data_IF_726841054755
#
_entry.id   IF_726841054755
#
_cell.length_a   1.000
_cell.length_b   1.000
_cell.length_c   1.000
_cell.angle_alpha   90.00
_cell.angle_beta   90.00
_cell.angle_gamma   90.00
#
_symmetry.space_group_name_H-M   'P 1'
#
loop_
_entity.id
_entity.type
_entity.pdbx_description
1 polymer ?
#
# COMPACT_ATOMS: atom_id res chain seq x y z
N UNK A 1 -18.42 -15.44 -13.84
CA UNK A 1 -17.08 -15.61 -12.98
C UNK A 1 -16.19 -15.90 -12.71
N UNK A 2 -14.44 -15.80 -13.34
CA UNK A 2 -13.55 -16.71 -13.73
C UNK A 2 -13.77 -17.22 -12.26
N UNK A 3 -12.16 -18.12 -11.92
CA UNK A 3 -11.97 -18.87 -10.79
C UNK A 3 -11.45 -18.01 -10.06
N UNK A 4 -11.25 -17.24 -8.63
CA UNK A 4 -11.18 -16.46 -7.79
C UNK A 4 -9.48 -16.82 -7.35
N UNK A 5 -8.65 -16.13 -7.99
CA UNK A 5 -6.78 -16.21 -6.91
C UNK A 5 -6.95 -16.48 -6.05
N UNK A 6 -5.81 -17.74 -5.63
CA UNK A 6 -5.75 -17.40 -3.59
C UNK A 6 -4.44 -16.41 -3.59
N UNK A 7 -4.05 -16.14 -4.54
CA UNK A 7 -2.75 -14.84 -4.04
C UNK A 7 -3.37 -13.91 -3.13
N UNK A 8 -2.24 -13.27 -2.92
CA UNK A 8 -2.86 -11.76 -2.02
C UNK A 8 -2.26 -10.67 -3.38
N UNK A 9 -3.28 -9.42 -3.45
CA UNK A 9 -2.97 -8.56 -4.05
C UNK A 9 -2.27 -7.50 -3.11
N UNK A 10 -1.25 -7.10 -3.17
CA UNK A 10 -0.80 -5.80 -2.61
C UNK A 10 -0.47 -4.58 -3.46
N UNK A 11 -1.51 -3.57 -2.70
CA UNK A 11 -1.35 -2.22 -3.47
C UNK A 11 -0.47 -1.34 -2.75
N UNK A 12 0.28 -0.43 -3.72
CA UNK A 12 1.12 0.48 -2.67
C UNK A 12 1.28 1.79 -3.67
N UNK A 13 0.71 2.49 -2.34
CA UNK A 13 -0.13 4.20 -2.90
C UNK A 13 1.42 4.90 -2.46
N UNK A 14 2.31 4.60 -1.68
CA UNK A 14 3.55 5.04 -0.85
C UNK A 14 3.45 5.29 0.58
N UNK A 15 3.18 6.66 0.97
CA UNK A 15 3.30 7.09 2.65
C UNK A 15 5.11 6.84 3.21
N UNK A 16 4.80 7.39 4.13
CA UNK A 16 6.13 6.81 5.52
C UNK A 16 6.64 5.22 5.11
N UNK A 17 5.90 4.75 4.76
CA UNK A 17 6.52 2.87 4.43
C UNK A 17 7.42 3.05 3.22
N UNK A 18 7.64 3.66 2.23
CA UNK A 18 8.60 3.97 1.11
C UNK A 18 8.80 4.78 1.25
N UNK A 19 9.37 6.31 1.78
CA UNK A 19 10.26 7.50 2.31
C UNK A 19 11.55 6.69 2.48
N UNK A 20 12.19 7.27 1.75
CA UNK A 20 13.96 6.87 1.47
C UNK A 20 14.09 8.93 1.84
N UNK A 21 15.68 8.52 2.68
CA UNK A 21 16.36 9.71 2.81
C UNK A 21 17.40 10.43 1.69
N UNK A 22 16.96 11.63 1.15
CA UNK A 22 18.27 11.78 0.31
C UNK A 22 19.08 12.90 0.96
N UNK A 23 20.22 12.08 1.65
CA UNK A 23 21.63 12.60 1.59
C UNK A 23 22.21 14.03 1.37
N UNK A 24 21.93 14.29 -0.07
CA UNK A 24 22.38 15.27 -0.74
C UNK A 24 21.74 16.42 -0.81
N UNK A 25 20.53 15.72 -0.87
CA UNK A 25 19.36 17.38 -0.23
C UNK A 25 18.75 17.52 1.12
N UNK A 26 18.61 17.03 1.75
CA UNK A 26 18.02 16.31 2.94
C UNK A 26 16.84 16.29 2.65
N UNK A 27 15.90 15.67 2.19
CA UNK A 27 14.99 15.31 2.11
C UNK A 27 14.47 13.95 2.26
N UNK A 28 12.71 13.81 2.29
CA UNK A 28 12.48 12.33 2.30
C UNK A 28 11.71 12.37 0.62
N UNK A 29 11.92 11.24 0.30
CA UNK A 29 11.96 10.89 -1.12
C UNK A 29 11.51 9.57 -1.84
N UNK A 30 10.45 9.53 -2.34
CA UNK A 30 9.79 8.17 -2.92
C UNK A 30 10.48 7.78 -3.65
N UNK A 31 11.79 6.57 -4.19
CA UNK A 31 11.87 5.71 -5.11
C UNK A 31 11.44 4.46 -5.79
N UNK A 32 11.41 4.00 -4.58
CA UNK A 32 11.02 2.56 -5.01
C UNK A 32 9.97 1.95 -4.08
N UNK A 33 9.07 0.80 -4.11
CA UNK A 33 9.09 0.10 -2.88
C UNK A 33 9.47 -0.59 -2.18
N UNK A 34 9.87 -0.57 -1.07
CA UNK A 34 10.38 -1.87 -0.37
C UNK A 34 9.73 -3.10 0.18
N UNK A 35 8.91 -3.06 -0.58
CA UNK A 35 7.86 -4.23 -0.18
C UNK A 35 8.48 -5.75 -0.34
N UNK A 36 9.14 -5.82 -1.79
CA UNK A 36 9.51 -7.19 -1.78
C UNK A 36 10.93 -7.33 -1.18
N UNK A 37 11.45 -6.23 -0.89
CA UNK A 37 13.00 -6.96 0.07
C UNK A 37 12.35 -7.24 1.52
N UNK A 38 10.96 -6.38 2.00
CA UNK A 38 10.24 -6.70 3.17
C UNK A 38 9.69 -8.07 3.36
N UNK A 39 9.02 -8.41 2.28
CA UNK A 39 8.49 -10.04 2.04
C UNK A 39 9.82 -10.88 2.59
N UNK A 40 11.02 -10.59 1.30
CA UNK A 40 12.29 -11.53 2.15
C UNK A 40 12.69 -11.53 3.16
N UNK A 41 12.99 -10.53 3.92
CA UNK A 41 13.17 -10.25 5.24
C UNK A 41 12.43 -11.06 6.78
N UNK A 42 10.74 -11.30 6.20
CA UNK A 42 9.93 -11.27 6.90
C UNK A 42 9.95 -13.04 6.64
N UNK A 43 10.50 -13.71 5.47
CA UNK A 43 10.51 -14.66 4.97
C UNK A 43 9.09 -15.35 4.64
N UNK A 44 8.43 -14.64 4.08
CA UNK A 44 6.85 -14.58 3.23
C UNK A 44 6.90 -15.43 2.46
N UNK A 45 6.12 -16.48 2.45
CA UNK A 45 5.74 -17.63 1.52
C UNK A 45 4.47 -17.73 0.73
N UNK A 46 4.18 -16.68 1.27
CA UNK A 46 2.87 -16.33 0.48
C UNK A 46 2.72 -16.12 -1.08
N UNK A 47 1.57 -16.36 -1.46
CA UNK A 47 1.87 -16.01 -3.66
C UNK A 47 1.33 -14.70 -3.36
N UNK A 48 2.52 -13.50 -4.20
CA UNK A 48 1.47 -12.23 -4.08
C UNK A 48 1.82 -11.53 -5.00
N UNK A 49 1.02 -10.63 -5.48
CA UNK A 49 0.79 -10.04 -6.83
C UNK A 49 0.62 -8.20 -6.39
N UNK A 50 2.22 -7.68 -6.24
CA UNK A 50 2.29 -6.57 -6.02
C UNK A 50 2.14 -5.38 -7.47
N UNK A 51 1.26 -4.34 -6.84
CA UNK A 51 0.91 -3.71 -7.97
C UNK A 51 1.52 -1.86 -7.37
N UNK A 52 1.98 -1.41 -8.08
CA UNK A 52 2.35 0.27 -7.62
C UNK A 52 1.02 0.92 -8.63
N UNK A 53 0.23 1.64 -7.47
CA UNK A 53 -0.68 2.14 -7.95
C UNK A 53 -0.21 3.94 -8.12
N UNK A 54 0.23 4.22 -7.38
CA UNK A 54 1.50 5.46 -6.97
C UNK A 54 1.98 5.72 -5.84
N UNK A 55 3.22 6.77 -5.49
CA UNK A 55 3.96 6.94 -4.61
C UNK A 55 3.97 8.41 -4.29
N UNK A 56 3.18 8.81 -3.31
CA UNK A 56 2.57 10.09 -2.76
C UNK A 56 2.66 9.76 -1.44
N UNK A 57 2.72 11.27 -0.72
CA UNK A 57 2.33 11.46 0.82
C UNK A 57 1.00 11.31 0.65
N UNK A 58 0.07 10.57 1.74
CA UNK A 58 -1.18 10.42 2.08
C UNK A 58 -1.83 12.24 2.25
N UNK A 59 -1.11 13.03 2.73
CA UNK A 59 -1.51 14.74 2.64
C UNK A 59 -1.40 14.89 1.41
N UNK A 60 -0.73 14.19 0.39
CA UNK A 60 -1.23 14.87 -0.93
C UNK A 60 -2.57 14.20 -1.83
N UNK A 61 -2.63 12.94 -1.33
CA UNK A 61 -3.94 12.12 -2.02
C UNK A 61 -5.21 12.87 -2.20
N UNK A 62 -5.67 13.07 -3.24
CA UNK A 62 -6.75 13.63 -4.02
C UNK A 62 -7.91 12.29 -3.87
N UNK A 63 -9.42 13.11 -4.13
CA UNK A 63 -10.47 11.85 -3.92
C UNK A 63 -10.43 11.10 -5.61
N UNK A 64 -9.83 12.05 -6.19
CA UNK A 64 -9.45 11.10 -7.40
C UNK A 64 -8.41 9.86 -7.44
N UNK A 65 -7.34 9.73 -6.53
CA UNK A 65 -6.84 9.21 -6.39
C UNK A 65 -6.90 7.60 -5.26
N UNK A 66 -7.81 8.25 -4.56
CA UNK A 66 -8.93 7.40 -3.45
C UNK A 66 -9.73 6.64 -4.30
N UNK A 67 -10.37 7.15 -5.19
CA UNK A 67 -11.37 6.90 -6.93
C UNK A 67 -10.37 5.54 -7.44
N UNK A 68 -9.25 5.59 -7.72
CA UNK A 68 -8.21 5.13 -8.62
C UNK A 68 -8.12 3.82 -7.46
N UNK A 69 -7.83 3.60 -6.29
CA UNK A 69 -7.27 2.21 -5.42
C UNK A 69 -8.44 2.14 -5.30
N UNK A 70 -9.96 2.61 -4.83
CA UNK A 70 -11.25 2.03 -4.69
C UNK A 70 -11.25 0.64 -6.32
N UNK A 71 -10.92 1.63 -7.54
CA UNK A 71 -11.30 0.84 -8.66
C UNK A 71 -10.34 -0.17 -8.87
N UNK A 72 -9.30 0.04 -8.47
CA UNK A 72 -8.39 -1.25 -8.51
C UNK A 72 -8.63 -2.61 -7.58
N UNK A 73 -9.30 -2.19 -6.36
CA UNK A 73 -9.78 -3.25 -5.30
C UNK A 73 -11.20 -4.15 -6.26
N UNK A 74 -11.87 -3.66 -6.83
CA UNK A 74 -12.88 -3.80 -7.67
C UNK A 74 -12.49 -4.56 -8.62
N UNK A 75 -11.22 -4.36 -9.46
CA UNK A 75 -11.60 -5.46 -10.40
C UNK A 75 -10.29 -6.08 -10.29
N UNK A 76 -9.16 -6.03 -9.14
CA UNK A 76 -8.68 -7.55 -9.02
C UNK A 76 -9.16 -9.08 -8.73
N UNK A 77 -8.59 -9.77 -9.63
CA UNK A 77 -9.21 -11.10 -9.32
C UNK A 77 -9.05 -11.82 -8.07
N UNK A 78 -8.10 -11.32 -7.29
CA UNK A 78 -7.94 -11.71 -5.68
C UNK A 78 -8.81 -11.21 -4.41
N UNK A 79 -9.12 -12.26 -3.81
CA UNK A 79 -10.03 -11.77 -2.56
C UNK A 79 -9.51 -11.33 -1.21
N UNK A 80 -8.12 -11.25 -1.48
CA UNK A 80 -7.33 -10.21 -0.13
C UNK A 80 -6.48 -9.79 -0.67
N UNK A 81 -6.98 -8.21 -0.02
CA UNK A 81 -5.85 -7.23 -0.90
C UNK A 81 -5.86 -6.69 0.65
N UNK A 82 -4.48 -6.14 0.18
CA UNK A 82 -3.29 -5.53 1.14
C UNK A 82 -2.92 -4.29 0.61
N UNK A 83 -3.07 -2.80 1.34
CA UNK A 83 -3.03 -1.30 0.44
C UNK A 83 -1.76 -0.86 1.87
N UNK A 84 -0.49 -0.89 1.26
CA UNK A 84 0.40 1.00 1.88
C UNK A 84 0.04 1.39 1.49
N UNK A 85 -0.22 2.30 2.72
CA UNK A 85 -0.78 3.67 2.35
C UNK A 85 -0.07 4.52 3.58
N UNK A 86 -0.02 5.61 3.26
CA UNK A 86 0.44 7.02 4.40
C UNK A 86 -0.57 6.94 5.95
N UNK A 87 -0.35 7.21 6.93
CA UNK A 87 -0.75 7.33 8.11
C UNK A 87 -1.58 8.37 7.92
N UNK A 88 -1.97 9.53 7.78
CA UNK A 88 -2.65 11.09 7.89
C UNK A 88 -3.88 10.64 7.41
N UNK A 89 -4.02 10.28 6.17
CA UNK A 89 -4.90 10.32 5.93
C UNK A 89 -5.60 8.86 5.34
N UNK A 90 -5.58 7.86 5.85
CA UNK A 90 -5.58 6.44 5.63
C UNK A 90 -7.23 5.81 5.83
N UNK A 91 -7.35 7.13 7.01
CA UNK A 91 -9.40 6.64 7.65
C UNK A 91 -9.78 7.10 6.64
N UNK A 92 -9.56 8.36 5.66
CA UNK A 92 -10.55 8.29 4.22
C UNK A 92 -10.40 7.60 3.12
N UNK A 93 -9.19 6.84 3.10
CA UNK A 93 -9.52 6.20 2.01
C UNK A 93 -10.31 4.76 2.78
N UNK A 94 -9.70 4.28 3.76
CA UNK A 94 -10.76 3.15 4.48
C UNK A 94 -12.65 3.01 4.85
N UNK A 95 -12.75 4.68 4.69
CA UNK A 95 -14.02 5.25 4.57
C UNK A 95 -14.77 4.63 3.08
N UNK A 96 -13.93 5.76 2.07
CA UNK A 96 -14.56 4.90 0.87
C UNK A 96 -14.46 3.28 0.42
N UNK A 97 -13.50 2.97 0.68
CA UNK A 97 -13.35 1.51 0.33
C UNK A 97 -14.68 0.47 1.39
N UNK A 98 -14.72 1.24 2.44
CA UNK A 98 -16.18 0.67 3.50
C UNK A 98 -17.41 1.05 2.49
N UNK A 99 -17.69 1.83 1.83
CA UNK A 99 -18.82 2.23 1.64
C UNK A 99 -19.06 1.38 0.12
N UNK A 100 -18.12 1.45 -0.67
CA UNK A 100 -17.93 0.15 -1.56
C UNK A 100 -18.65 -1.27 -1.54
N UNK A 101 -18.72 -1.44 -0.26
CA UNK A 101 -19.18 -2.83 0.59
C UNK A 101 -19.17 -4.09 -0.62
N UNK A 102 -17.29 -4.31 -0.90
CA UNK A 102 -17.14 -5.04 -1.77
C UNK A 102 -16.82 -6.71 -0.90
N UNK A 103 -17.49 -7.40 -1.81
CA UNK A 103 -17.23 -9.02 -1.23
C UNK A 103 -15.53 -9.44 -1.06
N UNK A 104 -14.90 -8.56 -0.71
CA UNK A 104 -13.17 -8.82 -0.50
C UNK A 104 -12.78 -8.55 1.07
N UNK A 105 -11.44 -9.35 0.80
CA UNK A 105 -10.65 -8.87 2.39
C UNK A 105 -10.16 -7.37 2.29
N UNK A 106 -9.54 -6.63 2.31
CA UNK A 106 -9.07 -5.45 2.29
C UNK A 106 -8.75 -4.83 3.87
N UNK A 107 -7.37 -4.65 3.77
CA UNK A 107 -6.58 -4.13 4.49
C UNK A 107 -5.79 -3.25 4.60
N UNK A 108 -6.15 -1.88 5.26
CA UNK A 108 -4.84 -0.57 4.87
C UNK A 108 -3.86 -1.32 5.87
N UNK A 109 -2.67 -0.78 5.90
CA UNK A 109 -1.36 -0.47 6.36
C UNK A 109 -0.64 0.53 6.11
N UNK A 110 0.03 0.86 6.97
CA UNK A 110 1.17 1.55 6.98
C UNK A 110 2.47 1.50 7.83
N UNK A 111 3.51 2.59 7.94
CA UNK A 111 4.45 2.66 9.16
C UNK A 111 4.50 3.93 9.67
N UNK A 112 5.01 4.32 10.58
CA UNK A 112 4.76 5.76 11.77
C UNK A 112 6.73 5.97 11.26
N UNK A 113 7.47 4.89 11.01
CA UNK A 113 9.07 5.57 10.89
C UNK A 113 9.03 4.85 9.56
N UNK A 114 9.44 5.35 8.48
CA UNK A 114 10.15 4.76 7.00
C UNK A 114 11.01 4.05 7.18
N UNK A 115 10.46 2.66 6.35
CA UNK A 115 11.45 0.96 6.11
C UNK A 115 12.99 1.15 6.41
N UNK A 116 13.32 2.39 5.67
CA UNK A 116 14.79 2.99 5.52
C UNK A 116 15.74 3.06 6.64
N UNK A 117 14.83 3.57 7.69
CA UNK A 117 15.51 4.14 9.10
C UNK A 117 15.84 2.54 9.93
N UNK A 118 16.05 1.32 9.77
CA UNK A 118 16.13 0.39 10.27
C UNK A 118 15.33 0.12 11.42
N UNK A 119 14.44 0.53 12.16
CA UNK A 119 13.89 0.65 13.77
C UNK A 119 12.09 0.94 13.25
N UNK A 120 12.10 0.43 11.65
CA UNK A 120 10.56 0.85 11.51
C UNK A 120 9.65 -0.59 11.76
N UNK A 121 8.43 0.37 12.12
CA UNK A 121 6.94 -0.25 12.46
C UNK A 121 6.52 -1.48 11.91
N UNK A 122 6.91 -1.08 10.22
CA UNK A 122 6.31 -1.76 9.17
C UNK A 122 6.77 -3.50 8.73
N UNK A 123 8.27 -3.89 9.10
CA UNK A 123 8.20 -4.91 9.11
C UNK A 123 7.40 -5.97 10.09
#
# INVERSE_FOLDING_TARGET
MGPMSRAVCLLVTGGTFDKEYDEIHGTLEFRKTHLPDMLAMARSRIDVRIQTLMMIDSLEMTDEDRGSILNHCRNASERHIVITHGTDTMVETARLLADAALKKTIVLTGAMIPIAFGSSDGL
#
